data_IF_585088696863
#
_entry.id   IF_585088696863
#
_cell.length_a   1.000
_cell.length_b   1.000
_cell.length_c   1.000
_cell.angle_alpha   90.00
_cell.angle_beta   90.00
_cell.angle_gamma   90.00
#
_symmetry.space_group_name_H-M   'P 1'
#
loop_
_entity.id
_entity.type
_entity.pdbx_description
1 polymer ?
#
# COMPACT_ATOMS: atom_id res chain seq x y z
N UNK A 1 -5.37 9.81 -21.73
CA UNK A 1 -6.47 9.86 -21.96
C UNK A 1 -7.53 8.79 -21.09
N UNK A 2 -8.53 8.30 -21.10
CA UNK A 2 -9.20 7.73 -20.02
C UNK A 2 -10.30 7.02 -20.65
N UNK A 3 -11.03 6.08 -21.19
CA UNK A 3 -12.44 5.75 -21.31
C UNK A 3 -13.54 6.02 -20.32
N UNK A 4 -12.96 5.21 -19.12
CA UNK A 4 -13.86 5.26 -18.16
C UNK A 4 -13.62 6.39 -16.99
N UNK A 5 -12.73 7.02 -17.11
CA UNK A 5 -11.83 8.45 -16.00
C UNK A 5 -12.17 9.66 -16.17
N UNK A 6 -12.03 10.28 -15.80
CA UNK A 6 -11.18 11.57 -16.29
C UNK A 6 -9.62 11.65 -16.78
N UNK A 7 -9.43 10.61 -16.03
CA UNK A 7 -7.28 10.82 -16.70
C UNK A 7 -6.99 9.00 -16.23
N UNK A 8 -6.06 8.70 -16.76
CA UNK A 8 -5.47 7.64 -16.96
C UNK A 8 -4.00 7.20 -15.77
N UNK A 9 -3.87 6.87 -15.31
CA UNK A 9 -2.41 6.64 -14.79
C UNK A 9 -1.68 5.16 -15.06
N UNK A 10 -0.61 5.29 -15.22
CA UNK A 10 0.10 4.09 -15.57
C UNK A 10 1.49 4.53 -14.68
N UNK A 11 2.10 3.91 -14.01
CA UNK A 11 3.22 3.86 -13.16
C UNK A 11 4.15 2.35 -13.38
N UNK A 12 5.28 2.86 -13.28
CA UNK A 12 6.18 1.92 -13.66
C UNK A 12 7.56 1.65 -12.69
N UNK A 13 7.68 0.75 -11.74
CA UNK A 13 8.79 0.42 -11.02
C UNK A 13 10.06 0.26 -11.76
N UNK A 14 11.22 0.65 -10.67
CA UNK A 14 12.65 0.87 -10.91
C UNK A 14 13.33 -0.58 -12.02
N UNK A 15 12.23 -2.05 -11.41
CA UNK A 15 12.50 -3.14 -12.34
C UNK A 15 11.60 -3.41 -13.68
N UNK A 16 10.95 -2.22 -13.87
CA UNK A 16 10.41 -2.10 -15.23
C UNK A 16 8.96 -2.84 -15.02
N UNK A 17 8.51 -3.59 -13.68
CA UNK A 17 6.93 -4.00 -13.84
C UNK A 17 6.44 -3.02 -13.45
N UNK A 18 5.12 -2.82 -14.47
CA UNK A 18 4.00 -1.84 -14.00
C UNK A 18 2.99 -2.09 -12.85
N UNK A 19 2.95 -1.05 -11.47
CA UNK A 19 2.52 -1.39 -10.99
C UNK A 19 1.04 -0.71 -10.63
N UNK A 20 0.42 -1.29 -10.07
CA UNK A 20 -1.26 -1.34 -10.05
C UNK A 20 -1.40 0.16 -9.23
N UNK A 21 -0.91 0.83 -8.15
CA UNK A 21 -1.66 1.64 -7.82
C UNK A 21 -0.59 2.17 -6.47
N UNK A 22 0.01 3.92 -6.59
CA UNK A 22 0.20 4.42 -5.82
C UNK A 22 -0.18 4.99 -5.46
N UNK A 23 -0.36 5.27 -3.74
CA UNK A 23 -1.08 6.42 -3.46
C UNK A 23 -0.56 7.78 -3.96
N UNK A 24 1.05 7.68 -3.41
CA UNK A 24 1.49 9.05 -4.00
C UNK A 24 1.60 9.55 -5.28
N UNK A 25 1.67 9.11 -5.84
CA UNK A 25 1.97 9.19 -7.63
C UNK A 25 0.20 9.88 -8.07
N UNK A 26 -0.59 9.08 -7.62
CA UNK A 26 -2.37 9.52 -7.42
C UNK A 26 -2.55 10.79 -7.37
N UNK A 27 -1.76 11.14 -6.23
CA UNK A 27 -1.86 12.41 -5.86
C UNK A 27 -1.20 13.51 -6.63
N UNK A 28 -0.06 12.99 -7.19
CA UNK A 28 0.79 14.12 -7.77
C UNK A 28 -0.08 14.26 -9.23
N UNK A 29 -0.66 12.80 -9.95
CA UNK A 29 -1.42 13.12 -10.90
C UNK A 29 -2.44 14.52 -10.62
N UNK A 30 -3.21 14.00 -9.62
CA UNK A 30 -4.40 14.76 -9.56
C UNK A 30 -3.89 16.37 -9.38
N UNK A 31 -2.87 16.86 -8.66
CA UNK A 31 -2.29 18.25 -8.90
C UNK A 31 -1.68 18.76 -10.15
N UNK A 32 -0.89 17.93 -10.74
CA UNK A 32 -0.15 17.98 -12.00
C UNK A 32 -1.85 18.67 -13.16
N UNK A 33 -2.58 17.58 -13.36
CA UNK A 33 -3.41 17.95 -14.19
C UNK A 33 -3.96 19.16 -13.79
N UNK A 34 -4.89 19.73 -12.84
CA UNK A 34 -5.38 20.46 -12.41
C UNK A 34 -4.46 21.66 -12.37
N UNK A 35 -3.11 21.82 -12.05
CA UNK A 35 -2.17 23.49 -11.64
C UNK A 35 -1.60 23.71 -13.01
N UNK A 36 -2.03 22.36 -14.19
CA UNK A 36 -1.66 22.76 -15.37
C UNK A 36 -2.69 22.77 -16.74
N UNK A 37 -4.08 22.98 -15.35
CA UNK A 37 -5.06 23.48 -16.45
C UNK A 37 -5.56 22.31 -17.66
N UNK A 38 -5.35 21.66 -17.35
CA UNK A 38 -5.87 19.89 -18.01
C UNK A 38 -7.09 19.73 -17.72
N UNK A 39 -7.91 20.00 -16.57
CA UNK A 39 -8.87 19.97 -15.71
C UNK A 39 -9.20 21.49 -15.03
N UNK A 40 -10.34 22.35 -14.70
CA UNK A 40 -10.83 22.55 -13.64
C UNK A 40 -11.42 21.92 -12.71
N UNK A 41 -11.79 20.40 -13.12
CA UNK A 41 -12.40 19.60 -11.83
C UNK A 41 -11.85 19.38 -10.66
N UNK A 42 -12.04 19.81 -9.41
CA UNK A 42 -11.87 19.43 -7.99
C UNK A 42 -12.23 18.05 -7.56
N UNK A 43 -12.98 17.18 -8.09
CA UNK A 43 -13.93 15.73 -8.24
C UNK A 43 -12.64 15.05 -9.35
N UNK A 44 -12.34 14.31 -9.13
CA UNK A 44 -11.53 13.17 -10.28
C UNK A 44 -11.55 11.97 -10.09
N UNK A 45 -11.41 11.39 -11.41
CA UNK A 45 -11.79 9.86 -10.88
C UNK A 45 -10.91 9.61 -11.98
N UNK A 46 -9.90 8.76 -11.60
CA UNK A 46 -8.52 8.60 -12.02
C UNK A 46 -8.22 6.61 -12.39
N UNK A 47 -8.58 6.58 -13.93
CA UNK A 47 -8.20 4.94 -14.12
C UNK A 47 -6.61 4.91 -13.84
N UNK A 48 -6.31 3.40 -12.96
CA UNK A 48 -5.50 2.61 -12.73
C UNK A 48 -5.48 1.57 -13.09
N UNK A 49 -4.32 0.84 -13.22
CA UNK A 49 -4.41 -1.38 -13.32
C UNK A 49 -5.13 -1.34 -12.33
N UNK A 50 -4.55 -1.06 -10.69
CA UNK A 50 -5.70 -1.29 -9.49
C UNK A 50 -7.04 -0.53 -9.54
N UNK A 51 -7.84 -0.05 -10.69
CA UNK A 51 -9.40 0.08 -10.27
C UNK A 51 -9.54 1.61 -10.94
N UNK A 52 -10.78 1.92 -10.61
CA UNK A 52 -10.78 3.41 -10.69
C UNK A 52 -10.24 4.17 -8.88
N UNK A 53 -9.82 5.14 -8.82
CA UNK A 53 -9.15 6.03 -7.84
C UNK A 53 -9.89 7.34 -7.83
N UNK A 54 -10.57 7.86 -6.65
CA UNK A 54 -11.42 8.96 -6.85
C UNK A 54 -10.51 9.87 -5.84
N UNK A 55 -10.31 11.51 -6.31
CA UNK A 55 -9.32 12.21 -5.62
C UNK A 55 -10.38 13.04 -5.14
N UNK A 56 -10.84 14.13 -4.44
CA UNK A 56 -10.96 15.57 -3.72
C UNK A 56 -9.73 16.21 -3.99
N UNK A 57 -9.89 17.13 -4.38
CA UNK A 57 -8.95 18.40 -4.73
C UNK A 57 -9.60 19.90 -3.86
N UNK A 58 -8.40 19.96 -2.89
CA UNK A 58 -8.69 21.53 -2.30
C UNK A 58 -8.05 22.45 -2.89
N UNK A 59 -8.20 23.74 -3.57
CA UNK A 59 -7.55 24.62 -4.24
C UNK A 59 -7.51 25.80 -3.43
N UNK A 60 -6.47 26.61 -3.37
CA UNK A 60 -6.44 28.05 -2.33
C UNK A 60 -5.31 28.93 -4.11
N UNK A 61 -5.51 29.94 -4.03
CA UNK A 61 -5.07 30.49 -4.92
C UNK A 61 -5.05 30.46 -5.63
N UNK A 62 -5.94 29.29 -6.98
CA UNK A 62 -5.88 29.04 -7.59
C UNK A 62 -5.32 27.75 -8.37
N UNK A 63 -4.62 26.76 -6.94
CA UNK A 63 -3.61 25.82 -7.66
C UNK A 63 -4.04 24.80 -6.38
N UNK A 64 -3.38 23.44 -6.10
CA UNK A 64 -3.61 22.90 -5.49
C UNK A 64 -3.23 22.79 -3.97
N UNK A 65 -3.52 22.51 -2.77
CA UNK A 65 -3.04 23.14 -1.81
C UNK A 65 -2.99 21.68 -1.20
N UNK A 66 -3.78 20.73 -1.62
CA UNK A 66 -4.47 19.57 -0.42
C UNK A 66 -4.91 18.61 -1.39
N UNK A 67 -4.80 17.59 -1.01
CA UNK A 67 -5.64 16.44 -1.63
C UNK A 67 -5.77 15.15 -1.24
N UNK A 68 -7.30 14.90 -1.27
CA UNK A 68 -7.69 13.49 -0.51
C UNK A 68 -7.36 12.74 -1.65
N UNK A 69 -7.42 11.20 -1.66
CA UNK A 69 -7.43 10.16 -2.26
C UNK A 69 -7.86 9.02 -1.24
N UNK A 70 -9.36 8.70 -2.31
CA UNK A 70 -9.94 7.37 -1.44
C UNK A 70 -9.63 6.07 -2.31
N UNK A 71 -8.99 5.33 -1.45
CA UNK A 71 -7.87 4.12 -1.92
C UNK A 71 -9.11 2.76 -1.99
N UNK A 72 -10.42 3.14 -1.52
CA UNK A 72 -11.16 2.04 -1.13
C UNK A 72 -11.26 1.12 0.28
N UNK A 73 -11.55 0.10 -0.05
CA UNK A 73 -11.88 -0.50 1.45
C UNK A 73 -10.62 -2.13 1.21
N UNK A 74 -10.33 -1.99 2.55
CA UNK A 74 -8.96 -3.39 2.68
C UNK A 74 -9.92 -4.70 2.05
N UNK A 75 -9.10 -5.64 1.23
CA UNK A 75 -9.61 -6.73 1.06
C UNK A 75 -8.87 -7.78 1.77
N UNK A 76 -9.30 -8.54 1.99
CA UNK A 76 -8.52 -9.69 2.92
C UNK A 76 -8.30 -10.85 2.42
N UNK A 77 -9.36 -11.26 1.04
CA UNK A 77 -9.82 -12.31 0.55
C UNK A 77 -8.20 -12.83 -0.20
N UNK A 78 -8.11 -13.83 0.09
CA UNK A 78 -6.39 -14.51 -0.28
C UNK A 78 -6.40 -14.86 -1.85
N UNK A 79 -8.02 -14.98 -2.14
CA UNK A 79 -7.97 -15.57 -3.68
C UNK A 79 -7.99 -13.58 -4.13
N UNK A 80 -8.08 -12.71 -3.90
CA UNK A 80 -7.56 -11.07 -4.34
C UNK A 80 -6.11 -10.78 -4.28
N UNK A 81 -6.00 -11.32 -2.86
CA UNK A 81 -4.20 -10.56 -2.99
C UNK A 81 -3.43 -11.71 -3.31
N UNK A 82 -3.86 -12.67 -4.49
CA UNK A 82 -2.74 -13.85 -4.32
C UNK A 82 -2.34 -14.46 -3.58
N UNK A 83 -2.74 -15.33 -2.61
CA UNK A 83 -1.79 -15.80 -1.73
C UNK A 83 -1.93 -17.30 -1.85
N UNK A 84 -0.89 -18.27 -2.03
CA UNK A 84 -1.21 -19.62 -2.02
C UNK A 84 -0.87 -20.30 -0.32
N UNK A 85 -2.29 -20.26 -0.46
CA UNK A 85 -3.17 -20.92 0.98
C UNK A 85 -4.53 -21.66 0.55
N UNK A 86 -4.69 -22.60 1.33
CA UNK A 86 -6.07 -22.82 1.36
C UNK A 86 -6.88 -21.50 2.38
N UNK A 87 -6.39 -21.53 2.94
CA UNK A 87 -7.50 -20.17 3.59
C UNK A 87 -8.19 -19.06 3.53
N UNK A 88 -9.08 -18.98 4.01
CA UNK A 88 -9.65 -17.62 3.34
C UNK A 88 -9.57 -16.27 3.57
N UNK A 89 -8.65 -16.13 4.67
CA UNK A 89 -7.93 -15.05 5.08
C UNK A 89 -6.72 -14.44 5.51
N UNK A 90 -5.57 -14.47 5.29
CA UNK A 90 -4.01 -14.23 5.91
C UNK A 90 -4.17 -13.02 7.02
N UNK A 91 -4.17 -13.79 8.21
CA UNK A 91 -4.65 -12.86 9.36
C UNK A 91 -3.39 -13.64 10.17
N UNK A 92 -2.67 -12.56 10.76
CA UNK A 92 -1.50 -13.31 12.16
C UNK A 92 -0.86 -14.47 11.78
N UNK A 93 -0.83 -14.65 10.70
CA UNK A 93 -0.29 -16.21 10.39
C UNK A 93 1.71 -16.58 10.38
N UNK A 94 1.93 -17.28 11.42
CA UNK A 94 3.33 -17.46 12.00
C UNK A 94 3.79 -18.05 10.14
N UNK A 95 4.96 -17.01 9.82
CA UNK A 95 6.04 -17.47 8.64
C UNK A 95 7.56 -17.46 9.11
N UNK A 96 7.84 -18.40 8.51
CA UNK A 96 9.34 -18.71 8.76
C UNK A 96 10.02 -17.81 8.01
N UNK A 97 10.77 -16.89 8.39
CA UNK A 97 11.69 -16.20 7.32
C UNK A 97 12.63 -16.18 7.62
N UNK A 98 13.89 -16.35 7.19
CA UNK A 98 15.46 -16.77 7.77
C UNK A 98 15.02 -16.83 9.17
N UNK A 99 16.04 -16.62 9.88
CA UNK A 99 16.07 -16.78 11.53
C UNK A 99 15.22 -16.46 12.09
N UNK A 100 14.02 -15.84 11.79
CA UNK A 100 12.40 -15.39 12.47
C UNK A 100 11.72 -15.81 11.95
N UNK A 101 10.27 -16.50 13.55
CA UNK A 101 9.16 -16.28 12.66
C UNK A 101 8.04 -15.49 12.74
N UNK A 102 7.70 -14.19 11.73
CA UNK A 102 7.04 -13.58 11.65
C UNK A 102 5.47 -13.89 11.51
N UNK A 103 4.75 -12.86 12.58
CA UNK A 103 2.86 -13.39 12.59
C UNK A 103 2.85 -12.26 11.46
N UNK A 104 2.43 -12.84 10.05
CA UNK A 104 2.10 -11.92 8.84
C UNK A 104 -0.08 -11.45 8.57
N UNK A 105 -0.27 -10.53 8.27
CA UNK A 105 -1.50 -10.40 7.82
C UNK A 105 -1.21 -9.70 6.44
N UNK A 106 -1.99 -10.18 5.62
CA UNK A 106 -2.13 -9.80 4.25
C UNK A 106 -3.16 -8.97 4.00
N UNK A 107 -2.90 -7.90 3.09
CA UNK A 107 -4.29 -6.81 2.74
C UNK A 107 -4.10 -6.60 1.56
N UNK A 108 -4.91 -6.34 0.57
CA UNK A 108 -5.09 -5.58 -1.14
C UNK A 108 -5.55 -4.50 -0.69
N UNK A 109 -5.37 -3.23 -1.21
CA UNK A 109 -5.84 -1.93 -1.79
C UNK A 109 -5.39 -1.65 -3.40
N UNK A 110 -5.93 -2.99 -4.11
CA UNK A 110 -5.31 -3.22 -5.47
C UNK A 110 -4.23 -3.60 -6.02
N UNK A 111 -3.29 -3.03 -4.98
CA UNK A 111 -1.98 -4.12 -4.75
C UNK A 111 -1.74 -4.96 -3.61
N UNK A 112 -0.72 -5.67 -3.45
CA UNK A 112 -0.20 -6.79 -2.21
C UNK A 112 0.40 -6.38 -1.56
N UNK A 113 -0.23 -6.01 -0.40
CA UNK A 113 0.74 -5.83 0.82
C UNK A 113 0.51 -7.07 2.05
N UNK A 114 1.69 -7.01 2.46
CA UNK A 114 1.20 -7.43 4.43
C UNK A 114 2.16 -7.26 5.14
N UNK A 115 1.66 -6.98 6.34
CA UNK A 115 2.36 -6.60 7.50
C UNK A 115 2.36 -7.55 8.64
N UNK A 116 3.57 -6.95 9.71
CA UNK A 116 4.30 -7.57 10.57
C UNK A 116 4.33 -6.97 12.06
N UNK A 117 4.31 -7.19 13.05
CA UNK A 117 4.03 -6.09 14.31
C UNK A 117 5.95 -6.96 15.10
N UNK A 118 6.78 -5.76 15.39
CA UNK A 118 8.16 -5.88 15.25
C UNK A 118 8.59 -5.14 16.77
N UNK A 119 9.37 -5.79 17.51
CA UNK A 119 9.46 -4.82 18.98
C UNK A 119 10.06 -3.41 18.32
N UNK A 120 11.15 -3.21 17.74
CA UNK A 120 11.84 -1.82 17.07
C UNK A 120 11.75 -2.00 15.33
N UNK A 121 11.23 -1.27 15.18
CA UNK A 121 11.22 -0.81 13.58
C UNK A 121 12.94 -0.07 13.25
N UNK A 122 13.51 0.63 14.15
CA UNK A 122 14.70 1.24 14.17
C UNK A 122 15.86 0.26 14.01
N UNK A 123 15.85 -0.69 14.37
CA UNK A 123 16.93 -2.02 14.72
C UNK A 123 16.60 -3.02 14.33
N UNK A 124 15.66 -2.81 13.34
CA UNK A 124 15.27 -3.90 12.13
C UNK A 124 16.03 -4.09 10.81
N UNK A 125 16.66 -5.00 10.08
CA UNK A 125 17.48 -4.96 9.29
C UNK A 125 16.11 -5.27 8.13
N UNK A 126 15.64 -4.16 7.67
CA UNK A 126 14.22 -4.25 6.71
C UNK A 126 14.89 -4.75 5.51
N UNK A 127 16.15 -4.24 4.84
CA UNK A 127 16.58 -5.08 3.48
C UNK A 127 16.66 -6.33 3.64
N UNK A 128 17.20 -6.99 4.55
CA UNK A 128 17.14 -8.37 4.86
C UNK A 128 16.25 -9.31 5.22
N UNK A 129 15.27 -8.49 5.63
CA UNK A 129 14.06 -9.25 6.00
C UNK A 129 12.71 -9.08 4.62
N UNK A 130 12.84 -7.95 4.16
CA UNK A 130 11.90 -7.10 3.20
C UNK A 130 11.74 -8.11 1.67
N UNK A 131 13.01 -7.86 1.47
CA UNK A 131 13.80 -8.46 0.21
C UNK A 131 13.21 -9.91 0.14
N UNK A 132 13.39 -10.95 1.58
CA UNK A 132 13.14 -12.17 1.50
C UNK A 132 11.94 -12.52 1.58
N UNK A 133 10.96 -11.68 2.24
CA UNK A 133 9.85 -11.87 2.13
C UNK A 133 8.78 -11.39 0.77
N UNK A 134 9.53 -10.23 0.13
CA UNK A 134 8.89 -9.90 -1.23
C UNK A 134 9.09 -11.29 -1.92
N UNK A 135 10.37 -11.98 -2.17
CA UNK A 135 10.76 -12.73 -3.21
C UNK A 135 10.03 -14.13 -2.59
N UNK A 136 9.41 -14.38 -1.70
CA UNK A 136 8.74 -15.79 -0.54
C UNK A 136 7.53 -16.33 -2.09
N UNK A 137 7.99 -16.53 -3.27
CA UNK A 137 6.75 -16.60 -4.42
C UNK A 137 6.20 -18.25 -4.05
N UNK A 138 6.73 -18.67 -2.99
CA UNK A 138 5.65 -20.35 -2.52
C UNK A 138 4.51 -19.65 -1.39
N UNK A 139 4.59 -18.75 -1.00
CA UNK A 139 3.19 -17.98 -0.27
C UNK A 139 2.26 -16.82 -1.27
N UNK A 140 3.42 -15.68 -1.41
CA UNK A 140 3.00 -14.40 -2.08
C UNK A 140 3.51 -14.77 -3.72
N UNK A 141 2.61 -15.37 -4.39
CA UNK A 141 3.40 -15.80 -6.13
C UNK A 141 3.39 -14.33 -6.97
N UNK A 142 2.87 -13.29 -6.83
CA UNK A 142 2.74 -12.24 -7.63
C UNK A 142 3.90 -11.36 -6.67
N UNK A 143 5.03 -11.34 -5.54
CA UNK A 143 5.60 -10.94 -4.77
C UNK A 143 4.23 -10.00 -3.66
N UNK A 144 5.19 -9.23 -2.60
CA UNK A 144 3.75 -8.57 -2.15
C UNK A 144 5.38 -6.93 -1.15
N UNK A 145 4.13 -6.33 -1.30
CA UNK A 145 4.84 -5.10 -0.68
C UNK A 145 4.74 -5.33 1.10
N UNK A 146 5.74 -4.96 2.04
CA UNK A 146 6.27 -5.25 3.43
C UNK A 146 6.15 -4.06 4.36
N UNK A 147 5.21 -4.33 5.08
CA UNK A 147 5.09 -3.27 6.00
C UNK A 147 5.60 -3.75 7.62
N UNK A 148 6.91 -3.29 7.99
CA UNK A 148 7.11 -3.92 9.34
C UNK A 148 6.69 -2.92 10.54
N UNK A 149 6.10 -3.23 11.65
CA UNK A 149 5.01 -2.04 12.09
C UNK A 149 5.84 -2.00 13.79
N UNK A 150 6.10 -1.17 14.48
CA UNK A 150 5.82 -0.98 16.15
C UNK A 150 5.03 -0.88 16.39
N UNK A 151 4.54 -1.47 17.31
CA UNK A 151 3.49 -1.06 18.49
C UNK A 151 3.86 -0.07 19.49
N UNK A 152 3.45 1.11 19.33
CA UNK A 152 4.12 2.24 20.11
C UNK A 152 2.67 2.62 21.42
N UNK A 153 1.74 2.98 20.62
CA UNK A 153 0.00 3.09 21.46
C UNK A 153 -0.79 2.57 20.37
N UNK A 154 -2.28 2.75 20.88
CA UNK A 154 -3.39 2.36 20.16
C UNK A 154 -3.51 3.26 19.21
N UNK A 155 -3.31 4.78 19.48
CA UNK A 155 -3.18 6.03 18.39
C UNK A 155 -1.81 6.08 17.74
N UNK A 156 -0.87 5.10 17.80
CA UNK A 156 0.50 5.43 17.16
C UNK A 156 0.97 4.49 16.75
N UNK A 157 1.42 4.09 15.80
CA UNK A 157 2.34 3.05 15.32
C UNK A 157 3.81 3.60 14.27
N UNK A 158 4.32 3.32 13.99
CA UNK A 158 5.82 3.73 13.73
C UNK A 158 5.83 2.41 12.23
N UNK A 159 6.35 3.10 11.06
CA UNK A 159 6.06 1.63 10.49
C UNK A 159 7.83 1.94 9.54
N UNK A 160 8.12 1.04 9.18
CA UNK A 160 9.22 1.17 7.96
C UNK A 160 8.91 -0.10 6.96
N UNK A 161 8.90 0.53 5.40
CA UNK A 161 8.19 -0.24 4.15
C UNK A 161 9.22 -0.59 3.44
N UNK A 162 9.09 -1.97 2.51
CA UNK A 162 9.80 -2.33 1.75
C UNK A 162 9.21 -2.55 0.65
N UNK A 163 8.88 -1.81 -0.45
CA UNK A 163 8.16 -1.76 -1.61
C UNK A 163 8.69 -2.95 -2.38
N UNK A 164 7.57 -3.66 -3.19
CA UNK A 164 7.34 -4.52 -4.15
C UNK A 164 8.26 -4.26 -5.41
N UNK A 165 9.50 -4.45 -5.80
CA UNK A 165 10.31 -4.24 -6.94
C UNK A 165 10.67 -2.60 -6.67
N UNK A 166 11.31 -2.03 -5.53
CA UNK A 166 11.70 -1.03 -5.19
C UNK A 166 12.60 -0.92 -4.34
N UNK A 167 12.22 -1.99 -3.15
CA UNK A 167 13.30 -1.77 -1.79
C UNK A 167 13.04 -0.40 -1.03
N UNK A 168 13.49 -0.77 0.40
CA UNK A 168 12.93 0.56 1.53
C UNK A 168 12.96 2.06 0.46
N UNK A 169 11.42 2.35 1.45
CA UNK A 169 11.28 3.44 0.89
C UNK A 169 10.88 4.80 2.11
N UNK A 170 10.38 5.72 1.60
CA UNK A 170 10.17 6.91 3.16
C UNK A 170 9.31 6.54 3.79
N UNK A 171 8.34 6.38 2.57
CA UNK A 171 6.47 5.81 2.75
C UNK A 171 5.74 5.50 2.50
N UNK A 172 4.91 4.80 2.29
CA UNK A 172 3.79 4.21 1.15
C UNK A 172 2.99 4.44 1.96
N UNK A 173 1.89 4.92 1.30
CA UNK A 173 0.18 5.25 1.95
C UNK A 173 -0.49 4.32 1.86
N UNK A 174 -0.51 3.10 1.17
CA UNK A 174 -1.45 1.75 1.16
C UNK A 174 -1.04 1.13 2.31
N UNK A 175 1.00 1.02 2.80
CA UNK A 175 1.15 0.06 3.65
C UNK A 175 1.13 0.58 4.75
N UNK A 176 0.97 2.05 5.09
CA UNK A 176 0.70 2.69 6.73
C UNK A 176 -1.15 2.33 6.81
N UNK A 177 -2.05 2.22 5.53
CA UNK A 177 -3.25 1.95 5.71
C UNK A 177 -3.41 0.31 6.36
N UNK A 178 -2.31 -0.46 5.97
CA UNK A 178 -2.13 -2.42 5.79
C UNK A 178 -1.97 -1.93 7.35
N UNK A 179 -0.42 -1.40 8.17
CA UNK A 179 -0.58 -1.29 9.51
C UNK A 179 -1.57 -0.79 10.31
N UNK A 180 -2.25 -0.20 9.97
CA UNK A 180 -3.51 0.12 11.06
C UNK A 180 -5.10 -0.57 10.79
N UNK A 181 -5.04 -1.82 9.67
CA UNK A 181 -5.97 -2.73 9.11
C UNK A 181 -5.07 -3.52 10.16
N UNK A 182 -4.21 -4.40 10.22
CA UNK A 182 -3.49 -5.12 10.82
C UNK A 182 -3.54 -5.07 12.04
N UNK A 183 -3.16 -3.89 12.60
CA UNK A 183 -3.44 -3.51 14.26
C UNK A 183 -4.70 -3.63 14.54
N UNK A 184 -5.63 -2.89 14.10
CA UNK A 184 -7.31 -3.55 14.31
C UNK A 184 -7.82 -4.98 14.48
N UNK A 185 -7.42 -5.55 13.28
CA UNK A 185 -7.47 -7.03 13.02
C UNK A 185 -6.92 -8.12 13.88
N UNK A 186 -5.78 -7.43 14.83
CA UNK A 186 -5.08 -8.18 15.97
C UNK A 186 -5.52 -7.81 16.88
N UNK A 187 -6.38 -6.86 17.06
CA UNK A 187 -6.91 -6.11 18.32
C UNK A 187 -6.27 -5.37 19.04
N UNK A 188 -4.94 -4.68 18.38
CA UNK A 188 -3.76 -4.01 19.22
C UNK A 188 -4.56 -2.41 19.18
N UNK A 189 -5.35 -2.22 18.03
CA UNK A 189 -6.20 -0.56 17.86
C UNK A 189 -7.60 -0.51 17.94
N UNK A 190 -8.38 0.39 17.66
CA UNK A 190 -9.69 0.50 18.04
C UNK A 190 -9.93 0.88 16.48
N UNK A 191 -11.18 0.61 15.49
CA UNK A 191 -11.72 1.06 14.50
C UNK A 191 -11.86 2.56 14.64
#
# INVERSE_FOLDING_TARGET
PSDKGDFRMRMFNPDGTEGEMCGNALRSVGKYVYDHRLTDKTELVIETLGGMQHLTLTVTDGYVSDIRADIGEPRLSTKVIPINTEMDTFIDQPVQVLDRTFHITAVSWGNPHCAMFVNSVADLDVEKYGKEIEHMTSIFPNKTNVTFTEFVSRDYLKIREWERGTGETIGCGTGCATAVVTAILTGKCDR
#
